data_IF_566751466686
#
_entry.id   IF_566751466686
#
_cell.length_a   1.000
_cell.length_b   1.000
_cell.length_c   1.000
_cell.angle_alpha   90.00
_cell.angle_beta   90.00
_cell.angle_gamma   90.00
#
_symmetry.space_group_name_H-M   'P 1'
#
loop_
_entity.id
_entity.type
_entity.pdbx_description
1 polymer ?
#
# COMPACT_ATOMS: atom_id res chain seq x y z
N UNK A 1 1.11 -0.02 -4.92
CA UNK A 1 0.97 0.65 -5.26
C UNK A 1 0.68 0.31 -6.97
N UNK A 2 1.13 -0.51 -7.08
CA UNK A 2 1.36 -0.70 -8.99
C UNK A 2 -0.48 -1.43 -9.43
N UNK A 3 -0.84 -2.41 -8.56
CA UNK A 3 -1.62 -2.54 -8.52
C UNK A 3 -3.64 -1.51 -8.00
N UNK A 4 -2.49 -0.73 -6.71
CA UNK A 4 -4.06 0.58 -6.87
C UNK A 4 -3.43 1.51 -7.63
N UNK A 5 -2.58 1.44 -8.11
CA UNK A 5 -3.04 2.78 -9.52
C UNK A 5 -3.66 1.88 -11.02
N UNK A 6 -3.11 0.69 -10.87
CA UNK A 6 -4.70 0.11 -12.34
C UNK A 6 -5.60 0.29 -11.37
N UNK A 7 -5.91 -0.12 -10.28
CA UNK A 7 -7.45 -0.54 -9.51
C UNK A 7 -8.25 0.93 -9.82
N UNK A 8 -7.39 2.06 -9.23
CA UNK A 8 -7.72 3.47 -9.58
C UNK A 8 -7.51 4.35 -10.86
N UNK A 9 -7.16 3.87 -11.57
CA UNK A 9 -7.22 4.01 -13.25
C UNK A 9 -8.63 3.65 -13.80
N UNK A 10 -8.83 1.94 -13.76
CA UNK A 10 -10.15 1.70 -14.07
C UNK A 10 -11.46 2.12 -13.53
N UNK A 11 -11.28 2.35 -12.20
CA UNK A 11 -12.34 3.03 -11.77
C UNK A 11 -13.19 4.44 -12.16
N UNK A 12 -11.89 5.14 -12.23
CA UNK A 12 -11.93 6.68 -12.30
C UNK A 12 -12.05 6.67 -13.60
N UNK A 13 -11.22 6.26 -14.27
CA UNK A 13 -11.08 6.79 -16.03
C UNK A 13 -11.33 5.84 -16.93
N UNK A 14 -12.56 4.55 -17.16
CA UNK A 14 -12.89 3.80 -17.59
C UNK A 14 -14.69 3.50 -17.57
N UNK A 15 -15.00 3.40 -17.91
CA UNK A 15 -17.04 2.86 -18.11
C UNK A 15 -16.96 1.18 -17.93
N UNK A 16 -16.08 0.56 -17.85
CA UNK A 16 -16.01 -0.67 -17.66
C UNK A 16 -17.77 -1.16 -16.78
N UNK A 17 -18.55 -1.97 -16.92
CA UNK A 17 -19.45 -2.21 -16.46
C UNK A 17 -18.66 -2.90 -15.15
N UNK A 18 -19.29 -3.21 -14.04
CA UNK A 18 -18.62 -3.62 -12.79
C UNK A 18 -17.23 -3.24 -11.97
N UNK A 19 -17.12 -2.34 -12.48
CA UNK A 19 -15.97 -0.89 -11.90
C UNK A 19 -16.32 -0.96 -10.68
N UNK A 20 -17.26 -0.38 -10.17
CA UNK A 20 -17.67 -0.66 -8.66
C UNK A 20 -17.69 -1.63 -7.68
N UNK A 21 -17.62 -2.87 -8.22
CA UNK A 21 -17.52 -4.18 -7.80
C UNK A 21 -15.83 -4.53 -7.36
N UNK A 22 -14.74 -4.09 -8.32
CA UNK A 22 -13.59 -3.75 -7.89
C UNK A 22 -13.02 -3.15 -6.84
N UNK A 23 -13.63 -2.02 -6.50
CA UNK A 23 -13.61 -0.87 -5.77
C UNK A 23 -14.18 -1.68 -4.19
N UNK A 24 -15.20 -2.59 -4.40
CA UNK A 24 -16.02 -3.03 -3.04
C UNK A 24 -14.97 -4.20 -2.94
N UNK A 25 -14.69 -4.98 -3.83
CA UNK A 25 -13.77 -5.87 -3.09
C UNK A 25 -12.21 -5.82 -2.53
N UNK A 26 -11.71 -4.64 -3.34
CA UNK A 26 -9.96 -4.23 -2.75
C UNK A 26 -10.23 -3.44 -1.32
N UNK A 27 -12.10 -2.78 -0.70
CA UNK A 27 -12.06 -3.00 1.08
C UNK A 27 -12.62 -3.87 1.82
N UNK A 28 -13.03 -5.12 1.21
CA UNK A 28 -13.43 -6.23 1.66
C UNK A 28 -12.62 -6.66 2.95
N UNK A 29 -11.17 -7.19 2.89
CA UNK A 29 -9.99 -7.71 3.25
C UNK A 29 -9.70 -6.24 4.59
N UNK A 30 -10.39 -5.24 4.05
CA UNK A 30 -9.77 -4.08 4.96
C UNK A 30 -10.84 -4.40 6.49
N UNK A 31 -12.00 -4.73 6.21
CA UNK A 31 -13.20 -4.84 7.11
C UNK A 31 -12.87 -6.02 8.15
N UNK A 32 -11.44 -6.95 7.92
CA UNK A 32 -11.54 -8.04 8.78
C UNK A 32 -10.27 -7.52 9.91
N UNK A 33 -10.13 -8.21 11.37
CA UNK A 33 -9.24 -8.05 11.87
C UNK A 33 -7.89 -8.51 11.59
N UNK A 34 -6.91 -7.82 11.44
CA UNK A 34 -5.30 -8.37 11.41
C UNK A 34 -5.37 -9.27 11.49
N UNK A 35 -5.85 -10.21 12.69
CA UNK A 35 -5.65 -11.20 13.22
C UNK A 35 -6.39 -12.15 12.35
N UNK A 36 -7.56 -12.01 12.41
CA UNK A 36 -8.16 -13.31 11.40
C UNK A 36 -8.29 -13.35 10.05
N UNK A 37 -7.70 -12.47 9.58
CA UNK A 37 -6.92 -12.46 7.82
C UNK A 37 -5.97 -13.17 8.31
N UNK A 38 -5.17 -13.11 9.22
CA UNK A 38 -3.58 -13.08 9.08
C UNK A 38 -3.35 -15.27 9.57
N UNK A 39 -5.07 -15.70 10.43
CA UNK A 39 -5.01 -17.48 10.26
C UNK A 39 -5.58 -17.67 8.91
N UNK A 40 -6.55 -16.57 8.46
CA UNK A 40 -7.23 -16.99 7.29
C UNK A 40 -5.89 -17.35 5.63
N UNK A 41 -5.39 -16.58 5.77
CA UNK A 41 -3.95 -16.64 5.08
C UNK A 41 -3.05 -17.45 5.53
N UNK A 42 -2.98 -18.09 6.66
CA UNK A 42 -2.14 -19.25 7.11
C UNK A 42 -2.60 -20.24 6.84
N UNK A 43 -3.71 -20.44 7.16
CA UNK A 43 -4.40 -21.96 6.97
C UNK A 43 -4.80 -21.98 5.08
N UNK A 44 -5.00 -20.89 4.33
CA UNK A 44 -4.85 -20.79 3.00
C UNK A 44 -3.72 -21.62 2.33
N UNK A 45 -2.56 -21.00 2.90
CA UNK A 45 -1.12 -20.94 2.84
C UNK A 45 -0.46 -22.48 3.26
N UNK A 46 -1.19 -22.78 3.92
CA UNK A 46 0.20 -24.11 4.75
C UNK A 46 0.48 -25.57 4.03
N UNK A 47 -0.95 -25.76 3.58
CA UNK A 47 -0.81 -26.66 2.33
C UNK A 47 -0.99 -26.56 0.79
N UNK A 48 -0.74 -24.85 0.15
CA UNK A 48 -0.87 -25.17 -0.64
C UNK A 48 0.58 -24.96 -1.77
N UNK A 49 0.57 -25.76 -2.76
CA UNK A 49 1.95 -26.32 -3.35
C UNK A 49 2.94 -25.13 -3.52
N UNK A 50 2.86 -23.86 -3.65
CA UNK A 50 3.68 -22.90 -3.65
C UNK A 50 4.07 -22.56 -2.30
N UNK A 51 5.12 -22.77 -2.00
CA UNK A 51 5.86 -22.33 -1.08
C UNK A 51 5.66 -20.90 -0.34
N UNK A 52 4.80 -20.22 -0.37
CA UNK A 52 4.44 -19.13 0.51
C UNK A 52 4.66 -19.35 1.81
N UNK A 53 4.27 -20.13 2.65
CA UNK A 53 4.18 -20.00 3.89
C UNK A 53 5.89 -20.35 4.66
N UNK A 54 5.46 -19.41 5.54
CA UNK A 54 6.85 -19.38 6.44
C UNK A 54 7.99 -18.10 5.69
N UNK A 55 7.12 -17.49 4.94
CA UNK A 55 8.55 -16.63 4.04
C UNK A 55 7.80 -15.07 3.98
N UNK A 56 8.63 -14.34 3.72
CA UNK A 56 8.48 -12.89 3.56
C UNK A 56 7.16 -12.97 2.93
N UNK A 57 7.13 -13.62 1.69
CA UNK A 57 6.09 -13.39 0.75
C UNK A 57 4.53 -13.20 1.11
N UNK A 58 4.38 -14.06 2.23
CA UNK A 58 2.84 -14.55 2.79
C UNK A 58 2.56 -12.87 3.68
N UNK A 59 3.77 -12.77 4.10
CA UNK A 59 3.32 -11.01 5.08
C UNK A 59 3.17 -9.86 4.02
N UNK A 60 4.00 -10.23 2.58
CA UNK A 60 3.94 -9.22 1.84
C UNK A 60 2.44 -9.30 1.24
N UNK A 61 1.89 -10.56 1.20
CA UNK A 61 0.24 -10.66 0.42
C UNK A 61 -0.57 -10.25 1.55
N UNK A 62 -0.23 -10.62 2.67
CA UNK A 62 -0.95 -9.69 3.72
C UNK A 62 -1.28 -8.46 3.75
N UNK A 63 0.27 -7.86 3.71
CA UNK A 63 0.09 -6.26 3.71
C UNK A 63 -0.33 -5.79 2.55
N UNK A 64 -0.22 -6.45 0.75
CA UNK A 64 -1.21 -6.00 -0.21
C UNK A 64 -2.84 -6.07 0.10
N UNK A 65 -3.01 -7.35 0.27
CA UNK A 65 -4.23 -7.54 0.45
C UNK A 65 -5.42 -6.19 1.59
N UNK A 66 -4.59 -5.86 2.72
CA UNK A 66 -5.16 -5.32 3.71
C UNK A 66 -4.87 -4.02 3.41
N UNK A 67 -3.70 -3.20 3.06
CA UNK A 67 -3.78 -2.05 2.96
C UNK A 67 -4.03 -1.83 1.51
N UNK A 68 -3.94 -2.40 0.59
CA UNK A 68 -4.53 -1.95 -0.88
C UNK A 68 -5.50 -0.65 -0.73
N UNK A 69 -6.89 -0.66 0.04
CA UNK A 69 -7.56 0.59 0.40
C UNK A 69 -6.50 1.91 0.51
N UNK A 70 -5.40 1.99 0.92
CA UNK A 70 -5.20 3.16 1.09
C UNK A 70 -4.43 3.64 0.04
N UNK A 71 -3.72 2.68 -0.81
CA UNK A 71 -3.75 2.90 -2.08
C UNK A 71 -4.42 3.22 -2.80
N UNK A 72 -4.91 2.92 -2.91
CA UNK A 72 -6.11 3.29 -4.16
C UNK A 72 -6.45 4.33 -3.77
N UNK A 73 -7.00 5.12 -2.42
CA UNK A 73 -7.24 6.55 -2.16
C UNK A 73 -6.21 7.39 -2.25
N UNK A 74 -5.26 6.96 -2.21
CA UNK A 74 -4.35 7.97 -2.72
C UNK A 74 -4.34 8.43 -4.23
N UNK A 75 -3.92 7.12 -4.88
CA UNK A 75 -4.15 7.31 -6.27
C UNK A 75 -5.15 7.96 -6.50
N UNK A 76 -6.28 7.50 -6.65
CA UNK A 76 -7.68 8.03 -6.71
C UNK A 76 -7.93 9.75 -6.68
N UNK A 77 -7.33 10.14 -5.73
CA UNK A 77 -7.08 11.75 -5.49
C UNK A 77 -6.86 12.26 -6.05
N UNK A 78 -5.32 11.95 -7.01
CA UNK A 78 -4.70 12.49 -7.83
C UNK A 78 -5.12 12.79 -9.29
N UNK A 79 -5.46 11.22 -9.61
CA UNK A 79 -6.52 10.92 -11.10
C UNK A 79 -7.50 11.84 -11.26
N UNK A 80 -8.32 12.12 -9.95
CA UNK A 80 -9.24 12.67 -10.16
C UNK A 80 -9.14 14.29 -10.00
N UNK A 81 -8.31 14.89 -10.27
CA UNK A 81 -7.80 15.76 -10.57
C UNK A 81 -6.98 16.04 -11.63
N UNK A 82 -6.46 15.21 -12.30
CA UNK A 82 -6.35 15.40 -13.74
C UNK A 82 -7.14 15.87 -14.66
N UNK A 83 -7.33 16.88 -15.37
CA UNK A 83 -8.61 17.29 -16.12
C UNK A 83 -8.33 15.74 -17.58
N UNK A 84 -9.57 15.36 -17.82
CA UNK A 84 -9.85 14.63 -19.16
C UNK A 84 -8.97 15.21 -19.93
N UNK A 85 -9.21 16.97 -20.57
CA UNK A 85 -9.23 17.45 -21.70
C UNK A 85 -7.56 17.07 -22.38
N UNK A 86 -6.76 17.05 -21.00
CA UNK A 86 -5.30 16.48 -20.92
C UNK A 86 -4.92 15.28 -21.95
N UNK A 87 -5.86 14.08 -21.43
CA UNK A 87 -5.84 12.79 -22.05
C UNK A 87 -6.16 13.18 -23.95
N UNK A 88 -7.61 13.74 -23.80
CA UNK A 88 -8.10 14.27 -25.04
C UNK A 88 -7.22 14.98 -25.94
N UNK A 89 -6.49 16.13 -25.51
CA UNK A 89 -5.11 16.32 -26.57
C UNK A 89 -4.49 15.20 -26.99
N UNK A 90 -3.81 14.62 -25.84
CA UNK A 90 -2.72 14.14 -26.21
C UNK A 90 -3.54 13.26 -27.17
N UNK A 91 -4.55 12.44 -27.02
CA UNK A 91 -5.05 11.39 -28.74
C UNK A 91 -5.48 12.86 -29.77
N UNK A 92 -5.90 14.07 -29.81
CA UNK A 92 -6.27 15.02 -30.80
C UNK A 92 -4.75 14.72 -31.62
N UNK A 93 -3.61 14.43 -30.73
CA UNK A 93 -2.41 15.26 -31.45
C UNK A 93 -1.22 13.83 -32.23
N UNK A 94 -2.22 12.49 -32.11
CA UNK A 94 -2.09 11.21 -32.74
C UNK A 94 -1.82 10.51 -31.96
N UNK A 95 -1.31 10.53 -30.29
CA UNK A 95 -1.28 9.47 -29.30
C UNK A 95 -2.15 8.77 -29.47
N UNK A 96 -1.32 7.47 -29.19
CA UNK A 96 -2.25 6.32 -28.64
C UNK A 96 -2.58 6.08 -27.35
N UNK A 97 -2.97 5.28 -26.94
CA UNK A 97 -3.20 4.78 -25.28
C UNK A 97 -2.03 4.70 -24.85
N UNK A 98 -1.35 3.94 -24.72
CA UNK A 98 -0.06 3.58 -24.43
C UNK A 98 1.01 4.43 -23.82
N UNK A 99 0.64 5.48 -25.12
CA UNK A 99 1.62 6.54 -25.59
C UNK A 99 0.78 7.89 -24.36
N UNK A 100 -0.14 8.32 -24.61
CA UNK A 100 -1.16 9.13 -23.44
C UNK A 100 -0.95 8.33 -21.78
N UNK A 101 -0.85 6.93 -21.47
CA UNK A 101 -1.13 6.88 -20.46
C UNK A 101 0.62 7.02 -20.39
N UNK A 102 1.22 6.82 -20.63
CA UNK A 102 2.77 6.36 -20.37
C UNK A 102 3.29 8.08 -20.02
N UNK A 103 2.82 8.94 -21.14
CA UNK A 103 4.11 10.60 -21.11
C UNK A 103 2.58 11.52 -20.05
N UNK A 104 1.50 11.00 -20.46
CA UNK A 104 0.72 12.11 -19.62
C UNK A 104 0.38 11.46 -18.18
N UNK A 105 -0.34 10.27 -18.21
CA UNK A 105 -1.26 9.91 -17.01
C UNK A 105 -0.37 9.47 -15.89
N UNK A 106 0.80 8.51 -16.20
CA UNK A 106 1.95 7.96 -15.37
C UNK A 106 2.79 9.02 -14.85
N UNK A 107 3.13 10.61 -14.92
CA UNK A 107 3.91 11.51 -14.46
C UNK A 107 2.69 12.43 -13.86
N UNK A 108 1.57 12.78 -14.12
CA UNK A 108 0.67 13.38 -13.53
C UNK A 108 0.01 12.74 -12.06
N UNK A 109 -0.01 11.39 -12.23
CA UNK A 109 0.22 10.32 -10.82
C UNK A 109 1.20 10.05 -10.12
N UNK A 110 2.15 10.45 -10.67
CA UNK A 110 3.73 10.15 -9.44
C UNK A 110 3.17 10.92 -8.10
N UNK A 111 3.01 12.18 -7.80
CA UNK A 111 2.58 12.65 -6.57
C UNK A 111 1.66 11.78 -5.35
N UNK A 112 0.66 11.67 -5.89
CA UNK A 112 -0.51 10.98 -5.45
C UNK A 112 0.62 9.22 -4.91
N UNK A 113 1.29 9.06 -6.32
CA UNK A 113 1.68 7.57 -5.83
C UNK A 113 2.90 7.21 -5.02
N UNK A 114 3.75 8.50 -5.02
CA UNK A 114 4.92 8.84 -4.04
C UNK A 114 4.07 9.30 -2.64
N UNK A 115 3.28 9.96 -2.57
CA UNK A 115 2.30 10.12 -1.08
C UNK A 115 1.79 8.85 -0.63
N UNK A 116 1.43 8.27 -1.36
CA UNK A 116 0.35 6.98 -1.22
C UNK A 116 1.74 5.47 -0.67
N UNK A 117 2.85 5.80 -1.38
CA UNK A 117 4.00 4.61 -0.91
C UNK A 117 4.72 4.87 0.77
N UNK A 118 4.58 6.10 0.77
CA UNK A 118 5.44 6.67 1.98
C UNK A 118 4.46 6.34 3.14
N UNK A 119 2.97 6.59 2.92
CA UNK A 119 2.15 6.54 3.99
C UNK A 119 1.88 5.00 3.89
N UNK A 120 1.66 3.66 3.02
CA UNK A 120 1.77 2.61 3.25
C UNK A 120 3.34 2.34 4.20
N UNK A 121 4.72 2.69 3.49
CA UNK A 121 5.73 2.06 4.41
C UNK A 121 5.47 2.61 5.48
N UNK A 122 5.24 3.41 6.14
CA UNK A 122 4.87 4.08 7.47
C UNK A 122 3.97 2.94 8.17
N UNK A 123 2.72 2.79 7.67
CA UNK A 123 1.46 1.82 8.42
C UNK A 123 2.30 0.22 8.32
N UNK A 124 3.28 -0.20 7.03
CA UNK A 124 4.41 -1.36 7.40
C UNK A 124 4.82 -1.26 8.52
N UNK A 125 5.63 -0.53 8.64
CA UNK A 125 6.76 -0.61 9.68
C UNK A 125 6.02 -0.50 11.25
N UNK A 126 4.99 -0.38 11.08
CA UNK A 126 4.09 -0.32 12.69
C UNK A 126 2.64 -1.49 13.12
N UNK A 127 3.21 -2.33 11.20
CA UNK A 127 2.25 -3.35 11.44
C UNK A 127 2.46 -4.45 12.52
N UNK A 128 1.54 -5.05 13.41
CA UNK A 128 1.49 -6.09 14.52
C UNK A 128 1.27 -7.16 14.39
N UNK A 129 -0.24 -7.03 13.81
CA UNK A 129 -1.41 -7.87 14.21
C UNK A 129 -1.51 -8.29 13.49
N UNK A 130 -1.25 -8.86 12.03
CA UNK A 130 -1.00 -9.78 11.19
C UNK A 130 0.10 -10.35 11.25
N UNK A 131 1.26 -9.50 11.29
CA UNK A 131 2.99 -9.92 11.16
C UNK A 131 2.94 -11.33 12.46
N UNK A 132 1.97 -10.81 13.40
CA UNK A 132 2.73 -11.64 14.64
C UNK A 132 1.92 -13.08 14.48
N UNK A 133 1.31 -13.84 13.17
CA UNK A 133 1.30 -14.69 13.24
C UNK A 133 1.35 -15.35 11.57
N UNK A 134 1.98 -14.44 11.08
CA UNK A 134 2.84 -14.67 9.90
C UNK A 134 4.59 -14.63 9.65
N UNK A 135 4.73 -14.01 11.27
CA UNK A 135 6.26 -14.09 10.94
C UNK A 135 7.06 -15.72 10.74
N UNK A 136 8.57 -15.82 9.99
CA UNK A 136 8.96 -16.89 10.42
C UNK A 136 10.56 -16.37 11.10
N UNK A 137 11.23 -17.51 11.38
CA UNK A 137 12.82 -16.77 11.81
C UNK A 137 13.41 -16.42 10.38
N UNK A 138 13.89 -15.39 10.92
CA UNK A 138 14.93 -15.17 9.46
C UNK A 138 13.82 -13.60 8.77
N UNK A 139 12.61 -13.61 9.06
CA UNK A 139 11.52 -12.66 8.45
C UNK A 139 11.05 -11.84 9.35
N UNK A 140 11.50 -11.69 10.67
CA UNK A 140 10.84 -10.81 11.77
C UNK A 140 10.49 -8.95 11.79
N UNK A 141 9.55 -8.65 11.23
CA UNK A 141 8.58 -7.35 11.28
C UNK A 141 9.29 -6.57 12.20
N UNK A 142 8.79 -5.31 12.60
CA UNK A 142 9.40 -4.61 13.22
C UNK A 142 8.50 -4.80 14.65
N UNK A 143 7.15 -4.71 14.17
CA UNK A 143 6.13 -4.84 15.03
C UNK A 143 6.10 -6.17 15.84
N UNK A 144 6.16 -7.44 15.72
CA UNK A 144 6.83 -8.39 16.17
C UNK A 144 8.03 -8.22 17.20
N UNK A 145 8.83 -8.33 16.68
CA UNK A 145 10.55 -7.94 17.16
C UNK A 145 9.97 -7.23 18.41
N UNK A 146 9.59 -5.96 18.68
CA UNK A 146 9.26 -5.24 19.57
C UNK A 146 8.31 -5.56 20.69
N UNK A 147 7.17 -6.40 20.06
CA UNK A 147 6.49 -7.51 21.23
C UNK A 147 7.60 -8.84 22.01
N UNK A 148 8.09 -9.46 21.41
CA UNK A 148 9.33 -10.09 21.98
C UNK A 148 10.35 -9.71 22.64
N UNK A 149 10.84 -8.46 22.48
CA UNK A 149 11.95 -8.04 23.43
C UNK A 149 11.34 -7.48 24.48
N UNK A 150 9.99 -7.15 24.28
CA UNK A 150 9.41 -6.48 25.40
C UNK A 150 8.94 -7.77 26.36
N UNK A 151 8.47 -8.90 25.70
CA UNK A 151 8.64 -9.78 26.73
C UNK A 151 9.77 -10.75 27.38
N UNK A 152 10.96 -10.28 26.74
CA UNK A 152 12.22 -10.86 27.53
C UNK A 152 13.17 -9.67 28.23
N UNK A 153 11.96 -8.74 28.36
CA UNK A 153 12.77 -7.91 29.29
C UNK A 153 13.62 -6.52 28.94
N UNK A 154 13.45 -6.85 27.65
CA UNK A 154 14.69 -5.59 27.56
C UNK A 154 14.27 -4.24 26.95
N UNK A 155 13.75 -3.79 28.16
CA UNK A 155 13.10 -2.04 28.40
C UNK A 155 13.95 -1.06 27.11
N UNK A 156 15.52 -1.49 27.38
CA UNK A 156 15.88 -0.57 27.01
C UNK A 156 16.22 -0.32 25.54
N UNK A 157 16.10 -1.85 24.58
CA UNK A 157 16.01 -1.70 23.44
C UNK A 157 15.01 -1.61 22.75
N UNK A 158 13.75 -2.26 23.41
CA UNK A 158 12.19 -1.44 23.08
C UNK A 158 12.39 0.05 22.58
N UNK A 159 12.90 1.13 24.42
CA UNK A 159 12.60 2.12 23.62
C UNK A 159 13.44 2.77 22.55
N UNK A 160 14.98 2.03 22.76
CA UNK A 160 15.67 2.39 21.60
C UNK A 160 15.22 2.57 19.77
N UNK A 161 14.52 1.36 19.92
CA UNK A 161 13.76 0.71 18.53
C UNK A 161 12.50 1.57 18.39
N UNK A 162 11.94 2.00 18.83
CA UNK A 162 10.61 2.62 19.56
C UNK A 162 11.02 3.71 18.89
N UNK A 163 11.80 4.57 19.48
CA UNK A 163 11.93 5.63 19.05
C UNK A 163 12.76 6.15 17.45
N UNK A 164 14.11 4.97 17.32
CA UNK A 164 14.06 4.93 16.12
C UNK A 164 13.13 4.79 14.83
N UNK A 165 11.91 4.19 14.93
CA UNK A 165 11.13 4.06 13.96
C UNK A 165 10.15 4.83 14.50
N UNK A 166 9.61 5.82 15.39
CA UNK A 166 9.04 7.30 15.41
C UNK A 166 9.92 8.30 15.03
N UNK A 167 11.20 8.08 14.67
CA UNK A 167 11.79 9.73 13.90
C UNK A 167 11.58 9.43 12.63
N UNK A 168 12.24 8.10 11.99
CA UNK A 168 11.72 7.73 10.74
C UNK A 168 10.71 7.60 10.03
N UNK A 169 9.45 7.50 10.86
CA UNK A 169 8.37 7.63 10.43
C UNK A 169 7.89 9.55 10.16
N UNK A 170 8.25 10.04 11.12
CA UNK A 170 8.57 11.77 11.41
C UNK A 170 8.73 12.06 9.89
N UNK A 171 10.05 11.77 9.62
CA UNK A 171 10.73 12.26 8.48
C UNK A 171 10.01 11.84 7.40
N UNK A 172 9.41 9.92 7.16
CA UNK A 172 8.95 10.00 5.80
C UNK A 172 7.25 11.16 5.56
N UNK A 173 6.63 11.39 6.94
CA UNK A 173 5.34 12.04 6.82
C UNK A 173 5.50 13.12 6.37
N UNK A 174 7.15 13.94 6.99
CA UNK A 174 6.89 15.34 6.34
C UNK A 174 7.58 15.55 5.26
N UNK A 175 8.23 14.10 4.24
CA UNK A 175 8.77 14.37 3.34
C UNK A 175 7.03 13.57 2.14
N UNK A 176 6.57 13.25 2.63
CA UNK A 176 5.15 12.83 2.25
C UNK A 176 4.50 14.48 1.90
N UNK A 177 4.21 14.87 3.06
CA UNK A 177 3.44 16.52 2.95
C UNK A 177 3.88 17.57 1.99
N UNK A 178 5.28 17.22 2.06
CA UNK A 178 5.99 18.26 1.16
C UNK A 178 5.93 18.25 -0.12
N UNK A 179 5.80 16.82 -0.44
CA UNK A 179 5.15 16.27 -1.85
C UNK A 179 3.62 16.42 -2.81
N UNK A 180 2.93 16.22 -1.56
CA UNK A 180 1.64 16.68 -1.54
C UNK A 180 1.42 18.07 -1.77
N UNK A 181 1.72 19.02 -1.30
CA UNK A 181 1.92 20.73 -1.54
C UNK A 181 2.52 21.41 -2.22
N UNK A 182 3.24 20.43 -3.36
CA UNK A 182 3.89 20.74 -4.45
C UNK A 182 2.64 20.81 -5.53
N UNK A 183 1.73 20.89 -5.57
CA UNK A 183 0.39 20.76 -6.41
C UNK A 183 -0.52 21.55 -6.38
N UNK A 184 -0.61 22.26 -5.21
CA UNK A 184 -1.47 23.43 -4.81
C UNK A 184 -0.82 24.78 -5.66
N UNK A 185 0.25 25.20 -6.28
CA UNK A 185 1.05 26.39 -6.73
C UNK A 185 0.36 25.71 -8.09
#
# INVERSE_FOLDING_TARGET
MILASLASYITVRTKIAGRGIIEGLVFIPWAFPGTAMALGLLWAYVDFPIPVYATVWIILIAYVTRFLPYGLRAVTSTIIQVHKELEEASIVCGAGFMATFRRVMIPMMRPGVMAGWIILVTIFMREFSATLFLYSPGAEPLGPLLYFLYLDGMRGRVAAIGLVISVISIILIAIAQRYSRWDTK
#
